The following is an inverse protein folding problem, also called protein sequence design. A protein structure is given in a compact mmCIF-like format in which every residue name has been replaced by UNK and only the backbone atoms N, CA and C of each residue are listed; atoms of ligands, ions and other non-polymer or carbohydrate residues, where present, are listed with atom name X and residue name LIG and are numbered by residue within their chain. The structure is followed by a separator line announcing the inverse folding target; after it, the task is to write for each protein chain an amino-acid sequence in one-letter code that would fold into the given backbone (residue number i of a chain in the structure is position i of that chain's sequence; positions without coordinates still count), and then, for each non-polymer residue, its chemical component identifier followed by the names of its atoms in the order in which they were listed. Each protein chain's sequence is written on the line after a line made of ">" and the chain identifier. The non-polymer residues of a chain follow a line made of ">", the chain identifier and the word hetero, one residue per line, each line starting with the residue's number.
data_IF_260048953447
#
_entry.id   IF_260048953447
#
_cell.length_a   1.000
_cell.length_b   1.000
_cell.length_c   1.000
_cell.angle_alpha   90.00
_cell.angle_beta   90.00
_cell.angle_gamma   90.00
#
_symmetry.space_group_name_H-M   'P 1'
#
loop_
_entity.id
_entity.type
_entity.pdbx_description
1 polymer ?
#
# COMPACT_ATOMS: atom_id res chain seq x y z
N UNK A 1 -5.47 7.24 -18.92
CA UNK A 1 -4.77 8.18 -19.66
C UNK A 1 -5.09 7.93 -21.62
N UNK A 2 -5.07 6.82 -22.13
CA UNK A 2 -5.96 6.79 -23.30
C UNK A 2 -7.63 6.14 -23.67
N UNK A 3 -8.18 4.95 -22.61
CA UNK A 3 -9.03 5.33 -22.96
C UNK A 3 -8.96 3.89 -23.78
N UNK A 4 -8.16 2.97 -23.91
CA UNK A 4 -7.81 1.36 -24.89
C UNK A 4 -8.91 0.57 -24.04
N UNK A 5 -9.61 0.17 -24.29
CA UNK A 5 -9.86 -0.94 -23.69
C UNK A 5 -9.69 -2.07 -23.87
N UNK A 6 -9.00 -2.60 -26.02
CA UNK A 6 -8.09 -3.83 -25.99
C UNK A 6 -7.01 -3.51 -25.58
N UNK A 7 -6.09 -2.44 -25.03
CA UNK A 7 -4.83 -2.57 -24.46
C UNK A 7 -5.00 -2.99 -22.46
N UNK A 8 -5.56 -2.27 -22.02
CA UNK A 8 -6.89 -3.03 -20.97
C UNK A 8 -7.22 -4.28 -21.34
N UNK A 9 -7.52 -4.85 -21.68
CA UNK A 9 -8.21 -6.53 -21.97
C UNK A 9 -6.57 -7.08 -22.01
N UNK A 10 -5.84 -7.24 -22.91
CA UNK A 10 -4.60 -7.71 -22.94
C UNK A 10 -3.83 -7.53 -21.60
N UNK A 11 -3.34 -6.21 -21.12
CA UNK A 11 -3.02 -6.01 -19.84
C UNK A 11 -3.22 -6.66 -18.32
N UNK A 12 -4.78 -6.53 -18.54
CA UNK A 12 -5.85 -7.13 -17.35
C UNK A 12 -5.16 -9.03 -16.54
N UNK A 13 -5.06 -9.47 -17.42
CA UNK A 13 -3.84 -11.03 -16.64
C UNK A 13 -3.61 -10.13 -15.57
N UNK A 14 -1.79 -9.76 -16.22
CA UNK A 14 -1.02 -9.11 -15.51
C UNK A 14 -0.96 -8.52 -14.06
N UNK A 15 -2.37 -7.73 -14.07
CA UNK A 15 -3.38 -6.63 -13.06
C UNK A 15 -3.73 -7.79 -12.20
N UNK A 16 -4.83 -9.12 -12.77
CA UNK A 16 -5.17 -9.84 -12.01
C UNK A 16 -4.07 -11.11 -10.94
N UNK A 17 -3.28 -11.11 -11.81
CA UNK A 17 -2.09 -12.11 -11.31
C UNK A 17 -1.23 -11.01 -10.14
N UNK A 18 -1.13 -10.07 -10.05
CA UNK A 18 -0.77 -9.21 -9.01
C UNK A 18 -1.43 -8.98 -7.74
N UNK A 19 -2.65 -8.93 -7.85
CA UNK A 19 -3.99 -9.03 -6.79
C UNK A 19 -4.26 -10.51 -6.67
N UNK A 20 -4.13 -11.30 -7.21
CA UNK A 20 -4.06 -13.09 -6.50
C UNK A 20 -2.51 -13.04 -5.62
N UNK A 21 -1.79 -12.86 -6.09
CA UNK A 21 -0.43 -13.14 -5.34
C UNK A 21 -0.47 -11.74 -4.02
N UNK A 22 -1.56 -10.80 -3.77
CA UNK A 22 -1.43 -10.13 -2.74
C UNK A 22 -2.46 -10.35 -2.10
N UNK A 23 -3.57 -10.99 -2.10
CA UNK A 23 -4.63 -11.52 -1.89
C UNK A 23 -4.22 -12.71 -0.71
N UNK A 24 -3.58 -13.83 -1.41
CA UNK A 24 -2.90 -14.79 -0.43
C UNK A 24 -1.76 -14.33 0.03
N UNK A 25 -1.02 -13.14 -0.04
CA UNK A 25 0.08 -13.03 0.82
C UNK A 25 0.40 -11.99 2.13
N UNK A 26 -0.76 -11.52 2.20
CA UNK A 26 -1.05 -10.45 2.72
C UNK A 26 -1.93 -11.47 4.83
N UNK A 27 -1.03 -10.64 5.55
CA UNK A 27 -1.81 -11.08 6.93
C UNK A 27 -2.01 -10.30 7.82
N UNK A 28 -2.57 -11.15 8.57
CA UNK A 28 -3.49 -10.50 9.49
C UNK A 28 -2.32 -9.64 10.71
N UNK A 29 -2.16 -8.18 10.83
CA UNK A 29 -1.21 -8.19 11.71
C UNK A 29 -1.85 -7.80 13.19
N UNK A 30 -1.70 -8.99 14.03
CA UNK A 30 -1.91 -9.75 15.73
C UNK A 30 -2.57 -7.88 16.56
N UNK A 31 -1.21 -6.86 16.50
CA UNK A 31 -1.41 -6.24 17.36
C UNK A 31 -3.04 -5.00 16.72
N UNK A 32 -2.67 -5.05 15.48
CA UNK A 32 -4.27 -3.96 15.02
C UNK A 32 -5.17 -4.53 14.41
N UNK A 33 -5.30 -5.44 14.13
CA UNK A 33 -5.68 -6.58 13.25
C UNK A 33 -6.15 -6.07 11.54
N UNK A 34 -5.17 -5.23 11.09
CA UNK A 34 -5.55 -4.89 9.81
C UNK A 34 -4.62 -5.83 9.40
N UNK A 35 -4.56 -5.75 7.81
CA UNK A 35 -4.47 -7.19 6.53
C UNK A 35 -3.24 -5.77 6.00
N UNK A 36 -1.88 -6.39 6.32
CA UNK A 36 -0.51 -6.06 6.07
C UNK A 36 0.10 -6.86 5.41
N UNK A 37 1.34 -6.45 4.56
CA UNK A 37 2.32 -7.24 3.66
C UNK A 37 3.27 -7.58 4.67
N UNK A 38 3.56 -8.94 5.14
CA UNK A 38 4.80 -8.75 6.16
C UNK A 38 5.69 -10.37 5.57
N UNK A 39 6.61 -10.30 5.47
CA UNK A 39 7.87 -9.45 6.06
C UNK A 39 8.07 -8.35 4.53
N UNK A 40 7.56 -6.90 5.02
CA UNK A 40 7.98 -5.73 3.83
C UNK A 40 9.53 -4.96 4.44
N UNK A 41 9.96 -3.15 3.44
CA UNK A 41 10.44 -2.54 4.23
C UNK A 41 9.58 -1.24 3.35
N UNK A 42 10.32 -0.57 4.18
CA UNK A 42 10.34 1.16 3.41
C UNK A 42 11.49 1.25 2.50
N UNK A 43 11.40 1.46 1.20
CA UNK A 43 12.86 0.78 0.28
C UNK A 43 13.82 2.03 0.76
N UNK A 44 15.32 1.52 1.71
CA UNK A 44 16.39 2.26 2.05
C UNK A 44 16.30 2.90 3.08
N UNK A 45 15.19 3.20 3.67
CA UNK A 45 14.95 3.76 5.22
C UNK A 45 15.11 2.73 6.29
N UNK A 46 15.95 2.92 7.37
CA UNK A 46 15.77 2.30 8.81
C UNK A 46 15.09 2.83 9.69
N UNK A 47 14.24 2.32 10.15
CA UNK A 47 13.26 2.70 11.19
C UNK A 47 13.83 3.13 12.58
N UNK A 48 14.28 1.97 13.63
CA UNK A 48 15.11 1.99 14.62
C UNK A 48 16.37 1.42 15.03
N UNK A 49 16.99 1.07 16.09
CA UNK A 49 18.08 0.80 16.37
C UNK A 49 17.73 -0.22 17.13
N UNK A 50 18.24 -2.01 17.11
CA UNK A 50 17.93 -3.12 17.98
C UNK A 50 19.27 -3.76 18.51
N UNK A 51 19.06 -3.64 19.38
CA UNK A 51 20.97 -4.39 20.19
C UNK A 51 22.26 -3.37 18.89
N UNK A 52 21.83 -2.09 18.92
CA UNK A 52 23.07 -1.84 17.61
C UNK A 52 22.87 -1.48 16.28
N UNK A 53 22.15 -2.44 15.97
CA UNK A 53 21.97 -2.18 14.78
C UNK A 53 20.49 -2.10 14.18
N UNK A 54 21.02 -1.52 13.16
CA UNK A 54 19.70 -0.52 12.07
C UNK A 54 18.79 -2.00 11.65
N UNK A 55 18.16 -1.59 12.09
CA UNK A 55 16.12 -2.36 11.69
C UNK A 55 15.57 -1.81 10.24
N UNK A 56 15.33 -2.52 9.35
CA UNK A 56 14.50 -1.62 8.23
C UNK A 56 13.11 -3.01 7.73
N UNK A 57 13.59 -4.26 8.11
CA UNK A 57 12.03 -4.56 8.15
C UNK A 57 11.41 -4.55 9.07
N UNK A 58 9.34 -4.74 8.53
CA UNK A 58 8.61 -4.13 9.03
C UNK A 58 7.49 -5.39 8.74
N UNK A 59 6.51 -4.67 9.31
CA UNK A 59 4.86 -5.13 8.91
C UNK A 59 4.26 -4.07 8.15
N UNK A 60 3.54 -3.96 7.13
CA UNK A 60 2.90 -2.99 6.40
C UNK A 60 3.35 -1.77 6.71
N UNK A 61 4.44 -1.11 5.56
CA UNK A 61 5.19 0.21 5.86
C UNK A 61 3.97 0.71 5.11
N UNK A 62 3.76 2.31 5.33
CA UNK A 62 2.68 3.17 4.16
C UNK A 62 2.85 2.99 3.15
N UNK A 63 3.88 2.65 2.11
CA UNK A 63 3.90 2.81 0.82
C UNK A 63 3.56 1.38 0.11
N UNK A 64 3.72 0.32 0.89
CA UNK A 64 3.23 -1.34 0.37
C UNK A 64 1.37 -0.84 0.58
N UNK A 65 1.14 -0.23 1.41
CA UNK A 65 -0.78 -0.10 2.17
C UNK A 65 -1.34 0.65 0.87
N UNK A 66 -0.70 2.08 0.43
CA UNK A 66 -0.91 2.84 -0.44
C UNK A 66 -0.97 1.96 -2.00
N UNK A 67 0.47 1.36 -1.95
CA UNK A 67 0.69 0.84 -3.54
C UNK A 67 -0.83 -0.44 -3.83
N UNK A 68 -0.86 -1.37 -2.40
CA UNK A 68 -2.06 -2.02 -2.38
C UNK A 68 -3.62 -1.54 -2.89
N UNK A 69 -3.55 -0.43 -2.12
CA UNK A 69 -5.13 0.39 -2.75
C UNK A 69 -5.17 0.63 -4.03
N UNK A 70 -4.53 1.40 -4.37
CA UNK A 70 -4.01 1.52 -6.03
C UNK A 70 -4.40 0.61 -6.99
N UNK A 71 -3.46 -0.91 -6.42
CA UNK A 71 -3.61 -2.39 -7.29
C UNK A 71 -5.13 -2.22 -7.27
N UNK A 72 -5.66 -2.52 -6.60
CA UNK A 72 -6.69 -2.74 -6.33
C UNK A 72 -7.76 -2.37 -6.24
N UNK A 73 -8.03 -0.90 -6.41
CA UNK A 73 -9.02 0.26 -7.32
C UNK A 73 -8.54 0.26 -8.59
N UNK A 74 -7.98 -0.06 -9.30
CA UNK A 74 -7.04 0.07 -10.62
C UNK A 74 -7.75 -1.32 -10.99
N UNK A 75 -7.51 -2.39 -10.35
CA UNK A 75 -7.90 -4.00 -10.48
C UNK A 75 -9.74 -3.50 -10.85
N UNK A 76 -10.57 -3.36 -9.73
CA UNK A 76 -11.95 -3.22 -9.73
C UNK A 76 -12.21 -2.61 -11.30
N UNK A 77 -11.79 -1.17 -11.17
CA UNK A 77 -12.05 -0.21 -12.08
C UNK A 77 -12.24 -0.91 -14.07
N UNK A 78 -11.05 -1.98 -13.66
CA UNK A 78 -10.63 -2.65 -14.84
C UNK A 78 -11.25 -3.73 -15.22
N UNK A 79 -12.10 -4.73 -14.10
CA UNK A 79 -12.69 -5.42 -14.04
C UNK A 79 -14.14 -5.05 -14.60
N UNK A 80 -14.44 -4.03 -13.94
CA UNK A 80 -15.74 -3.56 -14.15
C UNK A 80 -16.30 -2.56 -16.16
N UNK A 81 -15.19 -2.32 -16.30
CA UNK A 81 -15.11 -1.91 -17.87
C UNK A 81 -15.22 -3.23 -18.87
N UNK A 82 -14.39 -4.27 -18.44
CA UNK A 82 -14.19 -5.21 -18.98
C UNK A 82 -15.50 -6.36 -18.69
N UNK A 83 -16.46 -5.83 -18.07
CA UNK A 83 -17.30 -6.89 -17.39
C UNK A 83 -17.39 -8.27 -16.89
N UNK A 84 -16.00 -8.53 -16.00
CA UNK A 84 -15.37 -9.19 -15.61
C UNK A 84 -15.07 -9.67 -14.27
N UNK A 85 -15.63 -10.97 -13.65
CA UNK A 85 -14.40 -11.77 -12.18
C UNK A 85 -15.04 -10.66 -11.41
N UNK A 86 -16.52 -10.44 -10.73
CA UNK A 86 -17.30 -9.58 -10.05
C UNK A 86 -17.19 -10.96 -8.84
N UNK A 87 -16.51 -12.32 -8.50
CA UNK A 87 -16.71 -12.23 -7.01
C UNK A 87 -15.12 -11.73 -6.79
N UNK A 88 -13.99 -12.10 -7.61
CA UNK A 88 -12.55 -11.50 -6.62
C UNK A 88 -13.09 -10.03 -6.92
N UNK A 89 -13.45 -9.29 -7.48
CA UNK A 89 -13.98 -7.87 -6.96
C UNK A 89 -14.29 -7.46 -6.08
N UNK A 90 -15.69 -8.48 -5.84
CA UNK A 90 -15.90 -8.32 -4.23
C UNK A 90 -15.26 -8.37 -3.23
N UNK A 91 -14.29 -10.12 -3.12
CA UNK A 91 -12.92 -10.20 -2.42
C UNK A 91 -11.91 -9.22 -2.05
N UNK A 92 -11.60 -8.66 -3.58
CA UNK A 92 -10.65 -7.47 -3.51
C UNK A 92 -11.27 -6.21 -2.99
N UNK A 93 -12.47 -5.80 -2.54
CA UNK A 93 -12.75 -4.79 -2.49
C UNK A 93 -13.07 -5.03 -0.91
N UNK A 94 -13.28 -5.92 -0.26
CA UNK A 94 -13.57 -6.58 1.24
C UNK A 94 -12.03 -6.04 2.10
N UNK A 95 -11.14 -6.99 1.18
CA UNK A 95 -9.61 -7.07 1.74
C UNK A 95 -8.53 -5.47 1.76
N UNK A 96 -9.03 -4.33 0.02
CA UNK A 96 -8.95 -3.00 0.57
C UNK A 96 -9.41 -2.42 1.60
N UNK A 97 -10.38 -2.93 2.09
CA UNK A 97 -10.83 -1.90 3.18
C UNK A 97 -10.64 -2.02 4.42
N UNK A 98 -9.59 -3.46 4.51
CA UNK A 98 -9.08 -3.81 5.53
C UNK A 98 -7.40 -3.91 5.82
N UNK A 99 -7.16 -2.86 4.54
CA UNK A 99 -5.51 -2.84 4.75
C UNK A 99 -5.12 -1.64 6.10
N UNK A 100 -4.02 -1.89 6.17
CA UNK A 100 -3.76 -0.51 7.49
C UNK A 100 -3.85 0.90 6.41
N UNK A 101 -4.82 1.88 7.56
CA UNK A 101 -4.94 3.11 7.08
C UNK A 101 -3.31 3.75 6.99
N UNK A 102 -3.00 5.40 5.95
CA UNK A 102 -2.70 6.10 6.26
C UNK A 102 -2.73 7.03 7.91
N UNK A 103 -1.63 7.18 8.46
CA UNK A 103 -1.76 7.38 9.63
C UNK A 103 -1.10 8.79 9.49
N UNK A 104 -1.23 9.84 10.91
CA UNK A 104 -0.21 10.81 10.93
C UNK A 104 0.02 10.22 12.34
N UNK A 105 1.73 10.92 12.47
CA UNK A 105 2.13 10.81 13.80
C UNK A 105 2.21 11.77 14.57
N UNK A 106 3.11 11.83 15.72
CA UNK A 106 3.00 12.61 16.75
C UNK A 106 3.83 13.98 16.49
N UNK A 107 4.72 14.61 15.72
CA UNK A 107 5.26 15.55 15.12
C UNK A 107 4.23 16.14 13.77
N UNK A 108 3.15 15.34 13.27
CA UNK A 108 2.24 15.70 12.66
C UNK A 108 2.34 15.03 10.90
N UNK A 109 3.88 14.03 11.09
CA UNK A 109 4.22 13.51 9.69
C UNK A 109 3.28 12.78 9.41
N UNK A 110 3.04 12.47 8.00
CA UNK A 110 2.69 11.18 7.51
C UNK A 110 3.84 9.88 7.73
N UNK A 111 3.45 8.70 8.71
CA UNK A 111 4.07 7.58 9.26
C UNK A 111 4.37 7.05 8.25
N UNK A 112 5.63 6.84 8.25
CA UNK A 112 6.26 5.41 6.92
C UNK A 112 6.07 3.91 7.36
N UNK A 113 5.83 4.05 8.88
CA UNK A 113 5.32 3.05 9.39
C UNK A 113 3.96 2.70 10.29
N UNK A 114 3.68 1.78 10.58
CA UNK A 114 2.41 1.08 11.30
C UNK A 114 3.00 2.05 13.21
N UNK A 115 4.12 1.83 13.49
CA UNK A 115 4.34 2.19 14.20
C UNK A 115 5.58 3.66 14.42
N UNK A 116 4.88 4.24 15.64
CA UNK A 116 5.52 5.59 15.55
C UNK A 116 7.00 6.21 16.13
N UNK A 117 8.02 5.24 15.28
CA UNK A 117 9.06 5.57 15.60
C UNK A 117 9.95 6.69 15.35
N UNK A 118 9.91 7.64 16.76
CA UNK A 118 10.40 8.80 16.65
C UNK A 118 11.66 9.45 15.80
N UNK A 119 13.06 8.29 16.60
CA UNK A 119 14.11 8.48 15.54
C UNK A 119 13.65 8.22 13.97
N UNK A 120 12.94 7.45 13.56
CA UNK A 120 12.51 7.46 12.36
C UNK A 120 12.24 8.54 11.58
N UNK A 121 10.85 9.30 12.65
CA UNK A 121 10.27 10.58 12.10
C UNK A 121 11.46 11.64 11.46
N UNK A 122 12.73 11.67 11.74
CA UNK A 122 13.12 12.56 12.47
C UNK A 122 14.60 11.91 10.88
N UNK A 123 14.36 11.16 10.49
CA UNK A 123 15.42 10.55 9.09
C UNK A 123 15.75 11.41 8.26
N UNK A 124 16.39 11.82 7.69
CA UNK A 124 16.70 12.82 5.94
C UNK A 124 17.02 11.16 5.58
N UNK A 125 16.31 11.00 4.24
CA UNK A 125 16.46 10.13 3.77
C UNK A 125 16.28 10.84 2.16
N UNK A 126 16.65 10.16 1.21
CA UNK A 126 16.44 10.65 -0.30
C UNK A 126 15.10 9.64 -0.67
N UNK A 127 15.08 8.74 -0.31
CA UNK A 127 13.77 8.19 -0.61
C UNK A 127 12.71 9.24 0.70
N UNK A 128 10.95 9.33 -0.16
CA UNK A 128 10.59 9.32 0.46
C UNK A 128 8.89 8.70 0.63
N UNK A 129 8.98 7.22 0.36
CA UNK A 129 8.58 6.24 -0.21
C UNK A 129 7.16 6.29 0.56
N UNK A 130 6.81 6.58 1.40
CA UNK A 130 5.70 6.80 2.31
C UNK A 130 4.42 7.77 1.94
N UNK A 131 5.15 8.95 0.72
CA UNK A 131 4.21 9.68 0.13
C UNK A 131 3.91 9.58 -1.45
N UNK A 132 4.01 7.71 -1.42
CA UNK A 132 3.58 7.65 -2.83
C UNK A 132 2.21 7.68 -3.10
N UNK A 133 1.68 8.07 -1.62
CA UNK A 133 -0.07 8.11 -2.29
C UNK A 133 -0.35 10.02 -2.10
N UNK A 134 0.62 10.62 -2.31
CA UNK A 134 0.77 11.93 -2.96
C UNK A 134 0.97 12.18 -3.97
N UNK A 135 2.38 11.10 -4.74
CA UNK A 135 2.92 11.09 -5.79
C UNK A 135 3.26 10.00 -6.29
N UNK A 136 2.86 8.98 -7.22
CA UNK A 136 2.32 9.33 -8.16
C UNK A 136 0.99 8.81 -8.21
N UNK A 137 0.58 8.74 -6.87
CA UNK A 137 -0.62 8.04 -6.65
C UNK A 137 -1.29 9.59 -6.39
N UNK A 138 -2.90 9.45 -5.94
CA UNK A 138 -3.96 10.30 -6.00
C UNK A 138 -4.66 9.96 -4.54
N UNK A 139 -4.63 9.75 -3.88
CA UNK A 139 -5.06 9.06 -2.60
C UNK A 139 -4.57 10.53 -1.27
N UNK A 140 -3.86 10.97 -1.58
CA UNK A 140 -3.50 12.24 -0.94
C UNK A 140 -3.76 13.14 -1.33
N UNK A 141 -4.60 14.21 -1.20
CA UNK A 141 -5.11 15.73 -1.48
C UNK A 141 -5.26 16.99 -1.24
N UNK A 142 -5.06 17.73 -1.79
CA UNK A 142 -5.41 19.03 -0.60
C UNK A 142 -7.32 19.07 -0.80
N UNK A 143 -8.05 18.61 -1.50
CA UNK A 143 -9.37 18.32 -1.64
C UNK A 143 -10.42 17.09 -1.25
N UNK A 144 -9.51 16.22 -0.79
CA UNK A 144 -10.10 15.07 -0.94
C UNK A 144 -9.28 14.25 0.47
N UNK A 145 -8.78 15.12 1.47
CA UNK A 145 -7.88 14.53 2.44
C UNK A 145 -8.07 15.16 3.85
#
# INVERSE_FOLDING_TARGET
>A
FTGDSGALSRNYPVMKGAVEFFLDTLQVDAETGWLVTNPSQSPEVTHHQDEGESVSICAGPTMDMQLLRDLFDAYRQAAKVLDRDARLVARVTEVRDRLAPTRVGHLGQIQEWLVDWEEAALVRSRHVSHLYGVFPSAQITPRGT
#
